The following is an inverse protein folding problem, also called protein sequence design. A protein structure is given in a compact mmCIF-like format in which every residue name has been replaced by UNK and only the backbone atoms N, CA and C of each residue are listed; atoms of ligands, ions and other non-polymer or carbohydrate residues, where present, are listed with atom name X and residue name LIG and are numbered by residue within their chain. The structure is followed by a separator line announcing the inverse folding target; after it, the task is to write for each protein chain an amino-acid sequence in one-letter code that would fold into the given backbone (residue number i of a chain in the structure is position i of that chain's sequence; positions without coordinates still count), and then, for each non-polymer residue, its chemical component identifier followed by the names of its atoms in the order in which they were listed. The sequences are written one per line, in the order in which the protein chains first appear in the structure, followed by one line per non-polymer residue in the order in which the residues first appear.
data_IF_116871285448
#
_entry.id   IF_116871285448
#
_cell.length_a   1.000
_cell.length_b   1.000
_cell.length_c   1.000
_cell.angle_alpha   90.00
_cell.angle_beta   90.00
_cell.angle_gamma   90.00
#
_symmetry.space_group_name_H-M   'P 1'
#
loop_
_entity.id
_entity.type
_entity.pdbx_description
1 polymer ?
#
# COMPACT_ATOMS: atom_id res chain seq x y z
N UNK A 1 -12.90 1.33 18.69
CA UNK A 1 -11.61 0.47 18.29
C UNK A 1 -10.85 1.75 17.07
N UNK A 2 -9.99 1.69 17.71
CA UNK A 2 -8.79 2.66 17.02
C UNK A 2 -8.85 1.86 15.56
N UNK A 3 -8.80 2.64 14.33
CA UNK A 3 -8.70 1.88 12.96
C UNK A 3 -7.55 2.07 12.84
N UNK A 4 -6.79 0.84 12.75
CA UNK A 4 -5.52 0.39 12.50
C UNK A 4 -5.16 1.42 11.37
N UNK A 5 -4.12 2.29 11.47
CA UNK A 5 -2.98 3.01 10.14
C UNK A 5 -2.20 2.33 10.29
N UNK A 6 -2.16 1.35 8.66
CA UNK A 6 -0.85 1.09 8.38
C UNK A 6 -0.33 1.64 7.24
N UNK A 7 -0.57 3.50 6.82
CA UNK A 7 -0.10 3.51 5.80
C UNK A 7 1.39 3.93 5.80
N UNK A 8 2.29 4.27 7.15
CA UNK A 8 3.40 4.37 6.80
C UNK A 8 4.05 2.75 6.80
N UNK A 9 3.44 1.92 6.75
CA UNK A 9 4.48 0.96 7.07
C UNK A 9 4.07 0.17 5.68
N UNK A 10 3.07 0.55 4.82
CA UNK A 10 2.63 -0.01 3.22
C UNK A 10 3.86 1.30 2.53
N UNK A 11 3.89 2.23 2.57
CA UNK A 11 4.82 3.15 2.10
C UNK A 11 6.45 2.36 1.98
N UNK A 12 6.61 2.14 2.93
CA UNK A 12 8.31 1.56 3.75
C UNK A 12 8.23 0.30 3.00
N UNK A 13 6.97 -0.73 2.77
CA UNK A 13 6.88 -1.62 2.26
C UNK A 13 6.87 -1.49 0.46
N UNK A 14 6.46 -0.84 -0.40
CA UNK A 14 6.44 -0.34 -1.30
C UNK A 14 7.63 -0.04 -1.60
N UNK A 15 8.44 1.24 -0.53
CA UNK A 15 9.82 1.39 -1.41
C UNK A 15 11.33 0.15 -1.33
N UNK A 16 10.90 -1.43 -0.48
CA UNK A 16 11.77 -2.09 -0.94
C UNK A 16 11.19 -2.67 -1.81
N UNK A 17 10.64 -2.78 -2.63
CA UNK A 17 9.94 -3.08 -4.12
C UNK A 17 10.30 -2.37 -5.06
N UNK A 18 11.05 -1.32 -4.87
CA UNK A 18 11.50 -0.49 -5.99
C UNK A 18 11.33 0.98 -5.30
N UNK A 19 12.56 2.41 -6.23
CA UNK A 19 12.62 3.38 -6.03
C UNK A 19 11.73 4.42 -6.31
N UNK A 20 12.12 5.68 -5.80
CA UNK A 20 10.65 6.37 -6.32
C UNK A 20 11.29 6.65 -7.53
N UNK A 21 9.87 6.85 -8.22
CA UNK A 21 10.07 7.03 -10.18
C UNK A 21 9.97 5.75 -10.53
N UNK A 22 9.52 4.25 -9.95
CA UNK A 22 9.72 2.56 -10.21
C UNK A 22 8.31 2.50 -10.20
N UNK A 23 8.17 1.71 -11.29
CA UNK A 23 6.40 1.24 -11.41
C UNK A 23 7.24 -0.37 -10.65
N UNK A 24 6.31 -0.32 -9.39
CA UNK A 24 6.02 -1.50 -8.71
C UNK A 24 5.25 -2.33 -8.68
N UNK A 25 5.11 -3.72 -8.65
CA UNK A 25 3.92 -4.46 -8.05
C UNK A 25 3.26 -4.33 -7.15
N UNK A 26 2.28 -4.11 -6.80
CA UNK A 26 1.40 -3.72 -5.36
C UNK A 26 0.99 -5.69 -5.27
N UNK A 27 2.01 -5.90 -3.78
CA UNK A 27 1.59 -7.02 -2.97
C UNK A 27 1.23 -6.63 -1.34
N UNK A 28 0.51 -5.61 -1.32
CA UNK A 28 0.44 -5.10 0.35
C UNK A 28 -0.99 -6.03 0.73
N UNK A 29 -1.75 -6.44 0.09
CA UNK A 29 -2.74 -7.37 1.04
C UNK A 29 -2.48 -8.66 1.41
N UNK A 30 -1.22 -9.39 0.59
CA UNK A 30 -0.91 -10.85 1.26
C UNK A 30 0.18 -10.57 2.20
N UNK A 31 0.81 -9.35 1.89
CA UNK A 31 2.27 -8.86 2.70
C UNK A 31 1.43 -8.63 3.94
N UNK A 32 0.40 -7.71 4.35
CA UNK A 32 0.05 -7.00 5.29
C UNK A 32 -0.83 -8.66 6.52
N UNK A 33 -1.17 -9.76 5.85
CA UNK A 33 -1.64 -10.78 6.04
C UNK A 33 -0.48 -11.78 6.62
N UNK A 34 0.42 -11.59 5.79
CA UNK A 34 1.78 -12.40 6.28
C UNK A 34 2.27 -11.86 7.55
N UNK A 35 2.23 -10.57 7.67
CA UNK A 35 3.29 -9.54 8.84
C UNK A 35 2.62 -9.61 9.58
N UNK A 36 1.34 -8.83 10.06
CA UNK A 36 0.40 -8.48 10.78
C UNK A 36 -0.67 -9.22 11.70
N UNK A 37 -0.57 -10.54 10.94
CA UNK A 37 -1.63 -11.60 10.78
C UNK A 37 -3.12 -10.92 10.89
N UNK A 38 -3.12 -10.48 9.82
CA UNK A 38 -4.87 -9.97 9.80
C UNK A 38 -5.66 -10.93 8.89
N UNK A 39 -6.62 -10.83 9.34
CA UNK A 39 -7.53 -11.56 8.15
C UNK A 39 -7.57 -10.74 6.73
N UNK A 40 -8.50 -11.60 6.18
CA UNK A 40 -9.15 -11.20 4.98
C UNK A 40 -9.45 -9.95 5.02
N UNK A 41 -10.63 -9.71 5.29
CA UNK A 41 -11.72 -8.10 5.62
C UNK A 41 -10.84 -7.22 6.34
N UNK A 42 -10.11 -7.23 7.36
CA UNK A 42 -8.57 -6.39 7.59
C UNK A 42 -7.29 -5.64 6.62
N UNK A 43 -6.81 -7.00 5.99
CA UNK A 43 -5.73 -6.77 5.05
C UNK A 43 -6.70 -6.05 4.30
N UNK A 44 -8.01 -6.60 3.48
CA UNK A 44 -8.48 -5.43 2.55
C UNK A 44 -8.80 -4.08 2.69
N UNK A 45 -9.18 -3.93 4.37
CA UNK A 45 -10.31 -2.64 4.42
C UNK A 45 -8.49 -1.38 4.93
N UNK A 46 -7.18 -2.15 5.96
CA UNK A 46 -6.06 -1.66 5.87
C UNK A 46 -5.45 -1.05 4.29
N UNK A 47 -5.05 -2.08 3.43
CA UNK A 47 -4.92 -1.66 2.15
C UNK A 47 -5.41 -0.63 1.72
N UNK A 48 -6.97 -0.41 1.54
CA UNK A 48 -7.72 0.73 1.05
C UNK A 48 -7.49 1.99 1.50
N UNK A 49 -7.24 1.92 2.61
CA UNK A 49 -6.88 2.96 3.79
C UNK A 49 -5.28 3.43 3.50
N UNK A 50 -4.45 2.64 3.41
CA UNK A 50 -3.18 2.72 3.10
C UNK A 50 -2.78 3.76 2.30
N UNK A 51 -3.21 3.18 0.58
CA UNK A 51 -2.98 3.26 -0.34
C UNK A 51 -4.38 4.80 -0.89
N UNK A 52 -5.23 5.04 -0.08
CA UNK A 52 -6.33 6.31 -0.23
C UNK A 52 -5.41 7.26 0.54
N UNK A 53 -4.81 7.25 1.53
CA UNK A 53 -3.64 8.05 2.36
C UNK A 53 -2.50 8.41 1.68
N UNK A 54 -1.45 7.14 0.93
CA UNK A 54 -0.67 7.45 -0.13
C UNK A 54 -1.12 8.67 -1.11
N UNK A 55 -1.97 7.95 -1.86
CA UNK A 55 -2.29 8.76 -2.96
C UNK A 55 -2.99 10.81 -2.79
N UNK A 56 -3.58 10.51 -1.59
CA UNK A 56 -4.00 11.89 -1.13
C UNK A 56 -2.79 12.85 -0.66
N UNK A 57 -1.61 12.27 0.05
CA UNK A 57 -0.40 12.56 0.39
C UNK A 57 0.43 13.11 -1.10
N UNK A 58 0.10 12.10 -1.85
CA UNK A 58 1.04 12.74 -3.43
C UNK A 58 2.64 11.78 -3.49
N UNK A 59 2.57 10.46 -2.50
CA UNK A 59 3.04 9.90 -2.07
C UNK A 59 3.65 8.74 -2.91
N UNK A 60 2.13 8.32 -3.57
CA UNK A 60 2.32 7.46 -4.89
C UNK A 60 1.61 7.38 -6.07
N UNK A 61 1.71 7.08 -7.33
CA UNK A 61 0.26 6.94 -8.52
C UNK A 61 -0.04 5.95 -8.73
N UNK A 62 -0.89 5.55 -9.02
CA UNK A 62 -1.82 4.26 -9.61
C UNK A 62 -1.53 4.27 -11.02
N UNK A 63 -0.81 3.54 -11.82
CA UNK A 63 -0.61 3.91 -13.12
C UNK A 63 -1.49 3.49 -13.83
N UNK A 64 -2.34 2.55 -13.21
CA UNK A 64 -3.50 1.93 -14.00
C UNK A 64 -4.95 2.30 -12.85
N UNK A 65 -5.97 2.08 -13.43
CA UNK A 65 -7.14 3.08 -12.27
C UNK A 65 -7.30 1.64 -11.93
N UNK A 66 -7.12 0.75 -12.08
CA UNK A 66 -7.40 -0.78 -12.35
C UNK A 66 -6.42 -2.10 -12.40
N UNK A 67 -5.01 -1.65 -12.00
CA UNK A 67 -3.73 -2.47 -12.22
C UNK A 67 -3.11 -2.64 -11.12
N UNK A 68 -2.33 -3.71 -10.55
CA UNK A 68 -1.76 -3.73 -9.39
C UNK A 68 -0.38 -2.72 -9.33
N UNK A 69 0.07 -2.39 -10.24
CA UNK A 69 1.14 -1.77 -10.51
C UNK A 69 0.63 0.31 -9.71
N UNK A 70 1.83 0.29 -9.06
CA UNK A 70 1.97 1.49 -8.59
C UNK A 70 2.87 2.19 -9.18
N UNK A 71 3.45 3.75 -9.15
CA UNK A 71 4.41 4.34 -8.92
C UNK A 71 4.87 5.04 -8.21
N UNK A 72 5.99 4.74 -7.02
CA UNK A 72 6.57 5.83 -5.91
C UNK A 72 6.97 7.19 -6.84
N UNK A 73 6.39 8.02 -5.74
CA UNK A 73 6.31 9.40 -6.22
C UNK A 73 7.43 10.38 -5.07
N UNK A 74 7.68 9.78 -3.82
CA UNK A 74 8.59 10.61 -3.24
C UNK A 74 9.85 10.51 -3.03
#
# INVERSE_FOLDING_TARGET
MSQLDFTNQVYDYLRTLGEPGDEVISRIKPWLKATYGLDEREAVHARKIAMGRLFARGLIHRVNARGPYVRILG
#
